data_IF_291983839356
#
_entry.id   IF_291983839356
#
_cell.length_a   1.000
_cell.length_b   1.000
_cell.length_c   1.000
_cell.angle_alpha   90.00
_cell.angle_beta   90.00
_cell.angle_gamma   90.00
#
_symmetry.space_group_name_H-M   'P 1'
#
loop_
_entity.id
_entity.type
_entity.pdbx_description
1 polymer ?
#
# COMPACT_ATOMS: atom_id res chain seq x y z
N UNK A 1 -13.27 1.31 -2.97
CA UNK A 1 -12.64 0.60 -2.57
C UNK A 1 -13.67 -0.44 -1.89
N UNK A 2 -13.37 -2.08 -1.63
CA UNK A 2 -14.62 -2.90 -0.85
C UNK A 2 -14.20 -3.23 0.56
N UNK A 3 -14.79 -3.70 1.27
CA UNK A 3 -14.38 -3.56 2.84
C UNK A 3 -13.67 -4.85 2.91
N UNK A 4 -13.73 -5.89 1.75
CA UNK A 4 -12.75 -6.77 1.84
C UNK A 4 -11.43 -6.29 0.80
N UNK A 5 -11.25 -5.80 0.50
CA UNK A 5 -10.31 -5.08 0.08
C UNK A 5 -9.17 -4.06 1.04
N UNK A 6 -10.10 -3.43 1.90
CA UNK A 6 -9.95 -2.83 3.08
C UNK A 6 -9.17 -3.84 4.32
N UNK A 7 -9.96 -4.84 4.55
CA UNK A 7 -9.59 -5.59 5.60
C UNK A 7 -7.98 -6.33 5.30
N UNK A 8 -7.93 -6.57 3.75
CA UNK A 8 -6.61 -7.43 3.94
C UNK A 8 -5.60 -6.19 3.34
N UNK A 9 -5.90 -4.92 2.67
CA UNK A 9 -4.92 -3.80 2.66
C UNK A 9 -4.67 -3.93 4.64
N UNK A 10 -5.57 -3.12 5.23
CA UNK A 10 -4.93 -3.35 6.78
C UNK A 10 -3.99 -4.69 7.68
N UNK A 11 -4.32 -5.58 7.71
CA UNK A 11 -3.69 -6.61 7.83
C UNK A 11 -2.53 -6.91 7.56
N UNK A 12 -2.23 -6.18 6.18
CA UNK A 12 -0.83 -6.13 5.55
C UNK A 12 0.06 -5.70 6.27
N UNK A 13 -0.16 -4.47 7.06
CA UNK A 13 0.82 -3.89 7.78
C UNK A 13 1.30 -4.78 8.96
N UNK A 14 0.85 -5.47 9.57
CA UNK A 14 0.91 -6.49 10.28
C UNK A 14 1.73 -7.71 10.13
N UNK A 15 1.31 -8.28 8.80
CA UNK A 15 1.53 -9.87 8.64
C UNK A 15 2.22 -9.08 7.06
N UNK A 16 3.34 -9.45 6.78
CA UNK A 16 3.82 -9.88 5.55
C UNK A 16 4.04 -11.29 4.89
N UNK A 17 3.26 -11.75 5.99
CA UNK A 17 3.16 -12.99 5.08
C UNK A 17 1.54 -12.60 4.10
N UNK A 18 0.41 -12.29 4.70
CA UNK A 18 -0.28 -11.85 4.03
C UNK A 18 -0.61 -11.14 3.15
N UNK A 19 0.40 -9.88 3.15
CA UNK A 19 1.10 -8.90 1.60
C UNK A 19 1.56 -9.96 0.80
N UNK A 20 2.25 -10.69 1.01
CA UNK A 20 3.27 -11.38 -0.11
C UNK A 20 2.60 -12.94 -0.56
N UNK A 21 1.77 -13.25 -0.02
CA UNK A 21 0.68 -14.20 -0.13
C UNK A 21 1.80 -15.70 -0.25
N UNK A 22 0.95 -16.73 -0.63
CA UNK A 22 1.26 -18.26 -0.45
C UNK A 22 0.42 -18.85 -2.04
N UNK A 23 0.80 -18.50 -3.17
CA UNK A 23 0.11 -19.26 -3.79
C UNK A 23 -0.79 -18.57 -5.05
N UNK A 24 -1.73 -19.08 -5.72
CA UNK A 24 -2.94 -18.33 -6.64
C UNK A 24 -3.76 -16.83 -6.08
N UNK A 25 -3.58 -16.94 -4.40
CA UNK A 25 -3.73 -15.60 -3.72
C UNK A 25 -2.83 -14.83 -3.95
N UNK A 26 -1.68 -14.25 -4.40
CA UNK A 26 -0.59 -14.04 -3.95
C UNK A 26 -0.67 -12.41 -4.05
N UNK A 27 -0.56 -11.69 -2.92
CA UNK A 27 -0.71 -10.07 -3.13
C UNK A 27 -1.69 -9.10 -2.49
N UNK A 28 -1.66 -8.31 -2.74
CA UNK A 28 -2.48 -6.99 -2.30
C UNK A 28 -3.65 -6.74 -3.45
N UNK A 29 -4.82 -7.06 -2.67
CA UNK A 29 -6.07 -7.15 -3.81
C UNK A 29 -6.60 -5.22 -3.68
N UNK A 30 -6.42 -4.29 -4.82
CA UNK A 30 -6.95 -3.21 -4.57
C UNK A 30 -7.21 -2.86 -5.59
N UNK A 31 -8.87 -2.49 -6.01
CA UNK A 31 -9.28 -1.66 -6.97
C UNK A 31 -9.97 -2.58 -8.02
N UNK A 32 -9.92 -3.94 -7.77
CA UNK A 32 -10.08 -4.82 -8.78
C UNK A 32 -8.92 -5.19 -9.50
N UNK A 33 -7.82 -5.25 -9.18
CA UNK A 33 -6.55 -5.47 -9.53
C UNK A 33 -5.33 -6.14 -8.65
N UNK A 34 -4.82 -7.35 -9.05
CA UNK A 34 -3.93 -7.40 -8.14
C UNK A 34 -2.38 -7.47 -8.07
N UNK A 35 -1.80 -6.92 -7.14
CA UNK A 35 -0.55 -6.11 -6.49
C UNK A 35 0.57 -7.29 -5.55
N UNK A 36 1.86 -7.72 -6.57
CA UNK A 36 2.71 -8.37 -5.86
C UNK A 36 3.27 -7.32 -4.81
N UNK A 37 3.33 -7.59 -3.31
CA UNK A 37 3.94 -7.18 -2.03
C UNK A 37 5.30 -6.68 -2.81
N UNK A 38 6.10 -5.64 -2.63
CA UNK A 38 7.57 -4.94 -3.05
C UNK A 38 7.97 -4.75 -0.74
N UNK A 39 7.18 -4.27 -0.68
CA UNK A 39 7.25 -4.04 1.34
C UNK A 39 5.79 -4.08 2.05
N UNK A 40 6.05 -4.51 3.18
CA UNK A 40 4.93 -4.59 3.95
C UNK A 40 5.45 -4.59 5.82
N UNK A 41 5.39 -3.47 6.07
CA UNK A 41 5.67 -3.29 7.40
C UNK A 41 4.57 -2.70 8.27
N UNK A 42 4.99 -2.30 9.69
CA UNK A 42 4.11 -1.64 10.42
C UNK A 42 3.23 -0.40 9.68
N UNK A 43 4.64 0.50 8.84
CA UNK A 43 3.70 1.97 8.33
C UNK A 43 3.55 2.27 6.90
N UNK A 44 4.17 0.86 6.42
CA UNK A 44 4.16 0.99 5.08
C UNK A 44 4.21 -0.27 4.12
N UNK A 45 2.78 -0.46 2.54
CA UNK A 45 2.81 -1.19 2.43
C UNK A 45 3.12 -0.81 0.75
N UNK A 46 3.76 -1.53 0.03
CA UNK A 46 4.20 -0.89 -1.16
C UNK A 46 3.56 -2.59 -2.05
N UNK A 47 2.53 -2.50 -3.30
CA UNK A 47 2.61 -3.15 -4.05
C UNK A 47 2.80 -3.14 -5.47
N UNK A 48 3.11 -4.09 -6.27
CA UNK A 48 3.15 -4.02 -7.84
C UNK A 48 3.14 -4.23 -8.66
N UNK A 49 2.52 -4.23 -9.85
CA UNK A 49 2.38 -5.32 -10.92
C UNK A 49 2.67 -4.73 -11.89
N UNK A 50 2.14 -5.00 -13.37
CA UNK A 50 2.75 -4.68 -14.69
C UNK A 50 2.16 -2.96 -15.14
N UNK A 51 0.77 -2.97 -14.33
CA UNK A 51 0.00 -1.57 -14.79
C UNK A 51 0.60 -0.83 -14.02
N UNK A 52 1.24 -0.97 -12.74
CA UNK A 52 1.86 0.62 -11.90
C UNK A 52 1.65 -0.65 -10.27
N UNK A 53 1.45 0.44 -9.16
CA UNK A 53 1.54 -0.26 -7.71
C UNK A 53 0.80 0.57 -7.12
N UNK A 54 0.46 0.07 -5.73
CA UNK A 54 -0.34 0.87 -4.71
C UNK A 54 0.93 0.99 -3.83
N UNK A 55 0.31 2.35 -3.25
CA UNK A 55 1.67 2.74 -2.03
C UNK A 55 0.53 2.84 -1.24
N UNK A 56 0.36 2.36 0.41
CA UNK A 56 -0.63 2.72 1.69
C UNK A 56 0.69 3.24 2.91
N UNK A 57 0.49 4.34 3.06
CA UNK A 57 1.60 4.51 4.38
C UNK A 57 -0.23 4.92 5.52
N UNK A 58 0.64 4.55 6.98
CA UNK A 58 0.09 4.48 7.80
C UNK A 58 0.45 5.02 8.58
N UNK A 59 -0.58 6.54 9.34
CA UNK A 59 -0.33 7.37 10.01
C UNK A 59 -1.05 7.34 11.33
N UNK A 60 -1.16 8.19 12.20
CA UNK A 60 -1.76 7.87 13.81
C UNK A 60 -3.14 7.84 13.64
N UNK A 61 -3.70 8.23 12.93
CA UNK A 61 -4.95 7.93 12.70
C UNK A 61 -5.68 8.15 11.08
N UNK A 62 -5.02 8.17 10.35
CA UNK A 62 -5.51 7.98 8.83
C UNK A 62 -4.71 6.77 8.07
N UNK A 63 -4.59 6.33 7.21
CA UNK A 63 -4.03 5.48 5.87
C UNK A 63 -4.16 6.42 4.47
N UNK A 64 -2.84 7.06 4.43
CA UNK A 64 -2.78 7.90 2.83
C UNK A 64 -2.97 6.62 1.56
N UNK A 65 -3.37 6.58 1.12
CA UNK A 65 -3.34 5.48 -0.05
C UNK A 65 -3.31 6.03 -1.55
N UNK A 66 -2.50 5.69 -2.60
CA UNK A 66 -2.38 6.35 -3.33
C UNK A 66 -1.80 5.02 -4.80
N UNK A 67 -2.19 4.90 -5.89
CA UNK A 67 -2.10 4.38 -7.07
C UNK A 67 -1.19 5.08 -8.10
N UNK A 68 -0.73 4.77 -8.31
CA UNK A 68 0.18 4.98 -9.76
C UNK A 68 0.70 3.86 -10.81
N UNK A 69 0.50 4.50 -12.23
CA UNK A 69 0.37 3.40 -13.64
C UNK A 69 1.97 3.40 -14.03
N UNK A 70 1.86 2.54 -14.70
CA UNK A 70 3.16 2.01 -15.63
C UNK A 70 4.16 3.10 -16.48
N UNK A 71 3.32 4.85 -16.27
CA UNK A 71 4.00 5.44 -17.07
C UNK A 71 4.72 6.54 -16.02
N UNK A 72 3.97 6.43 -15.16
CA UNK A 72 4.63 6.92 -13.30
C UNK A 72 5.96 6.29 -12.78
N UNK A 73 7.42 7.01 -12.76
CA UNK A 73 7.71 7.00 -11.86
C UNK A 73 7.67 6.65 -10.47
N UNK A 74 7.80 4.88 -10.04
CA UNK A 74 7.58 4.10 -8.69
C UNK A 74 8.46 5.65 -7.66
N UNK A 75 9.51 5.62 -7.91
CA UNK A 75 10.17 6.41 -6.55
C UNK A 75 10.12 8.15 -6.27
N UNK A 76 8.96 8.63 -6.90
CA UNK A 76 8.82 9.93 -7.25
C UNK A 76 7.21 9.27 -6.43
N UNK A 77 6.36 8.77 -6.56
CA UNK A 77 5.11 8.04 -6.06
C UNK A 77 5.14 7.85 -4.83
N UNK A 78 6.17 7.09 -4.38
CA UNK A 78 6.77 6.37 -2.85
C UNK A 78 7.17 8.14 -1.88
N UNK A 79 7.84 8.57 -2.77
CA UNK A 79 8.59 10.26 -2.14
C UNK A 79 7.09 11.01 -1.62
N UNK A 80 6.82 11.49 -2.62
CA UNK A 80 5.44 12.24 -2.57
C UNK A 80 4.58 11.30 -1.12
N UNK A 81 3.75 10.20 -1.30
CA UNK A 81 2.92 9.73 -0.33
C UNK A 81 3.81 9.63 0.84
N UNK A 82 5.03 8.99 1.27
CA UNK A 82 5.54 9.37 2.63
C UNK A 82 6.07 10.41 3.14
N UNK A 83 6.37 11.34 2.56
CA UNK A 83 6.19 12.76 2.85
C UNK A 83 4.71 13.13 3.40
N UNK A 84 3.73 12.89 2.75
CA UNK A 84 2.47 13.08 2.89
C UNK A 84 1.98 13.19 4.07
N UNK A 85 2.54 11.11 4.45
CA UNK A 85 2.16 10.99 5.70
C UNK A 85 2.96 11.33 7.13
N UNK A 86 4.17 11.27 6.79
CA UNK A 86 4.98 11.92 7.66
C UNK A 86 4.62 13.43 7.93
N UNK A 87 4.13 14.05 7.60
CA UNK A 87 3.08 15.57 7.77
C UNK A 87 2.09 15.18 8.99
N UNK A 88 1.17 14.18 8.21
CA UNK A 88 0.28 13.71 8.93
C UNK A 88 0.28 13.21 10.13
N UNK A 89 1.49 12.67 10.05
CA UNK A 89 1.91 11.74 11.78
C UNK A 89 2.79 12.95 12.44
N UNK A 90 3.45 13.87 11.99
CA UNK A 90 3.93 14.87 13.06
C UNK A 90 2.64 16.06 13.44
N UNK A 91 1.79 15.75 12.26
CA UNK A 91 0.44 16.92 13.32
C UNK A 91 -0.95 16.38 13.79
N UNK A 92 -0.41 15.21 14.10
CA UNK A 92 -1.43 14.27 14.77
C UNK A 92 -3.17 14.60 14.16
N UNK A 93 -2.93 14.70 12.83
CA UNK A 93 -4.27 15.09 11.92
C UNK A 93 -4.46 13.44 11.38
#
# INVERSE_FOLDING_TARGET
>A
MSQAEWVTLETSFNSPAVARGTGQNDGVFFMGKQYRAVRADKMSVYAKNAQGGILCAKTTTHYVVAAYDAEMYASVAVEAVEKLAAYLRTKNK
#
